data_IF_393632425620
#
_entry.id   IF_393632425620
#
_cell.length_a   1.000
_cell.length_b   1.000
_cell.length_c   1.000
_cell.angle_alpha   90.00
_cell.angle_beta   90.00
_cell.angle_gamma   90.00
#
_symmetry.space_group_name_H-M   'P 1'
#
loop_
_entity.id
_entity.type
_entity.pdbx_description
1 polymer ?
#
# COMPACT_ATOMS: atom_id res chain seq x y z
N UNK A 1 -8.06 33.63 -5.11
CA UNK A 1 -7.13 32.49 -4.95
C UNK A 1 -8.09 30.84 -5.10
N UNK A 2 -7.14 30.44 -6.30
CA UNK A 2 -7.19 29.21 -6.64
C UNK A 2 -6.26 28.70 -7.22
N UNK A 3 -5.19 28.26 -6.75
CA UNK A 3 -4.04 27.42 -7.53
C UNK A 3 -3.74 26.50 -5.99
N UNK A 4 -3.75 25.21 -6.23
CA UNK A 4 -3.78 23.98 -5.46
C UNK A 4 -4.29 23.20 -5.92
N UNK A 5 -3.42 21.92 -6.31
CA UNK A 5 -3.91 20.84 -7.01
C UNK A 5 -3.54 20.87 -8.51
N UNK A 6 -2.52 20.36 -9.20
CA UNK A 6 -2.07 18.42 -8.97
C UNK A 6 -0.34 18.91 -9.14
N UNK A 7 0.01 18.07 -7.93
CA UNK A 7 1.14 17.47 -8.04
C UNK A 7 1.72 15.90 -8.10
N UNK A 8 0.07 15.52 -8.34
CA UNK A 8 -0.01 14.44 -9.12
C UNK A 8 0.00 14.09 -10.45
N UNK A 9 1.23 13.01 -10.60
CA UNK A 9 1.09 12.32 -11.97
C UNK A 9 2.91 12.06 -12.16
N UNK A 10 3.83 11.52 -11.70
CA UNK A 10 5.35 10.81 -11.46
C UNK A 10 5.34 9.37 -11.75
N UNK A 11 6.41 9.03 -12.66
CA UNK A 11 5.86 7.66 -12.80
C UNK A 11 7.34 6.80 -13.57
N UNK A 12 7.40 5.22 -12.63
CA UNK A 12 8.14 3.95 -13.35
C UNK A 12 8.75 2.70 -12.76
N UNK A 13 8.40 1.62 -13.80
CA UNK A 13 9.18 0.65 -12.78
C UNK A 13 9.13 -0.81 -14.30
N UNK A 14 9.97 -1.68 -13.62
CA UNK A 14 10.52 -2.48 -14.15
C UNK A 14 9.51 -4.18 -13.62
N UNK A 15 10.16 -5.46 -14.82
CA UNK A 15 9.41 -6.34 -14.56
C UNK A 15 9.16 -6.63 -13.71
N UNK A 16 8.14 -8.39 -13.45
CA UNK A 16 7.74 -9.16 -12.32
C UNK A 16 8.81 -9.11 -10.95
N UNK A 17 8.94 -8.59 -10.35
CA UNK A 17 10.10 -8.45 -8.86
C UNK A 17 9.33 -9.04 -7.49
N UNK A 18 9.93 -9.72 -7.08
CA UNK A 18 9.41 -9.95 -5.37
C UNK A 18 9.01 -8.47 -4.46
N UNK A 19 7.89 -7.53 -4.78
CA UNK A 19 7.58 -6.60 -4.31
C UNK A 19 7.33 -6.75 -2.74
N UNK A 20 7.89 -5.93 -1.96
CA UNK A 20 7.95 -6.05 -0.51
C UNK A 20 7.00 -4.84 -0.74
N UNK A 21 5.56 -5.24 -0.46
CA UNK A 21 4.55 -4.35 -0.20
C UNK A 21 4.14 -4.11 0.98
N UNK A 22 4.15 -2.77 1.65
CA UNK A 22 4.00 -2.31 3.27
C UNK A 22 2.46 -1.76 3.17
N UNK A 23 1.57 -2.33 4.04
CA UNK A 23 0.18 -2.10 3.69
C UNK A 23 0.25 -1.34 5.25
N UNK A 24 -0.78 0.10 5.59
CA UNK A 24 -1.27 0.40 6.92
C UNK A 24 -2.77 -0.48 6.48
N UNK A 25 -2.72 -1.00 7.77
CA UNK A 25 -3.82 -1.91 8.54
C UNK A 25 -4.95 -0.79 9.00
N UNK A 26 -5.91 -1.01 9.14
CA UNK A 26 -7.25 -0.10 9.71
C UNK A 26 -7.06 -0.83 10.88
N UNK A 27 -7.23 0.05 12.15
CA UNK A 27 -6.87 -0.74 13.79
C UNK A 27 -8.20 0.41 14.38
N UNK A 28 -9.20 -0.43 14.61
CA UNK A 28 -10.56 -0.41 14.91
C UNK A 28 -10.74 0.88 15.95
N UNK A 29 -9.80 0.62 17.08
CA UNK A 29 -9.62 1.73 18.20
C UNK A 29 -8.49 3.12 17.73
N UNK A 30 -8.47 2.80 15.98
CA UNK A 30 -7.22 3.60 16.02
C UNK A 30 -6.03 3.48 16.65
N UNK A 31 -4.90 4.55 16.20
CA UNK A 31 -3.82 4.66 16.54
C UNK A 31 -3.27 5.76 17.25
N UNK A 32 -2.55 6.07 18.82
CA UNK A 32 -2.20 5.05 19.27
C UNK A 32 -3.15 4.16 20.32
N UNK A 33 -2.93 2.71 20.97
CA UNK A 33 -3.73 2.33 21.40
C UNK A 33 -2.88 1.15 22.41
N UNK A 34 -3.67 0.50 23.16
CA UNK A 34 -3.38 -0.66 23.96
C UNK A 34 -4.29 -1.44 23.58
N UNK A 35 -4.12 -2.59 23.40
CA UNK A 35 -4.28 -3.81 23.62
C UNK A 35 -3.58 -4.94 23.95
N UNK A 36 -4.33 -5.54 25.36
CA UNK A 36 -4.39 -6.59 25.96
C UNK A 36 -3.97 -8.28 25.23
N UNK A 37 -3.15 -8.94 25.63
CA UNK A 37 -3.12 -9.94 25.19
C UNK A 37 -4.48 -10.88 25.20
N UNK A 38 -5.24 -11.20 24.06
CA UNK A 38 -6.46 -12.06 24.44
C UNK A 38 -6.10 -13.65 24.74
N UNK A 39 -6.75 -13.94 25.81
CA UNK A 39 -6.64 -15.37 26.77
C UNK A 39 -7.35 -16.16 25.34
N UNK A 40 -5.34 -17.20 25.62
CA UNK A 40 -5.86 -18.20 23.84
C UNK A 40 -6.39 -19.35 24.87
N UNK A 41 -6.37 -19.50 25.75
CA UNK A 41 -7.53 -20.99 26.09
C UNK A 41 -9.06 -20.72 26.45
N UNK A 42 -9.55 -19.23 25.98
CA UNK A 42 -10.59 -19.33 26.03
C UNK A 42 -10.81 -17.85 24.44
N UNK A 43 -10.06 -17.79 23.72
CA UNK A 43 -10.38 -16.83 22.91
C UNK A 43 -9.78 -17.12 21.41
N UNK A 44 -10.61 -17.10 20.22
CA UNK A 44 -11.97 -16.37 20.12
C UNK A 44 -12.74 -17.62 20.24
N UNK A 45 -13.78 -17.17 21.53
CA UNK A 45 -15.03 -17.72 21.54
C UNK A 45 -15.71 -17.33 20.44
N UNK A 46 -15.50 -17.65 18.88
CA UNK A 46 -16.35 -17.22 18.09
C UNK A 46 -16.85 -18.70 17.21
N UNK A 47 -18.24 -18.62 16.30
CA UNK A 47 -18.50 -19.67 15.71
C UNK A 47 -17.47 -20.15 14.81
N UNK A 48 -17.23 -20.95 14.99
CA UNK A 48 -16.43 -22.13 13.83
C UNK A 48 -17.08 -22.15 12.51
N UNK A 49 -18.22 -22.40 12.60
CA UNK A 49 -19.13 -22.48 11.27
C UNK A 49 -19.90 -20.89 10.53
N UNK A 50 -19.42 -19.86 11.13
CA UNK A 50 -19.63 -18.50 10.92
C UNK A 50 -19.28 -17.85 9.45
N UNK A 51 -19.75 -18.30 8.19
CA UNK A 51 -18.72 -17.72 7.33
C UNK A 51 -19.23 -16.61 6.47
N UNK A 52 -20.51 -15.65 7.37
CA UNK A 52 -21.02 -14.79 6.96
C UNK A 52 -19.75 -13.67 6.52
N UNK A 53 -20.06 -12.71 5.34
CA UNK A 53 -19.05 -11.96 5.28
C UNK A 53 -18.65 -10.53 6.46
N UNK A 54 -17.12 -10.33 6.57
CA UNK A 54 -17.12 -9.80 7.78
C UNK A 54 -16.74 -10.39 9.26
N UNK A 55 -17.27 -11.20 9.02
CA UNK A 55 -17.78 -12.35 10.56
C UNK A 55 -15.97 -12.15 11.36
N UNK A 56 -15.05 -12.54 10.35
CA UNK A 56 -13.84 -12.53 10.96
C UNK A 56 -12.93 -11.20 11.07
N UNK A 57 -13.87 -9.80 10.63
CA UNK A 57 -13.51 -8.69 11.02
C UNK A 57 -13.97 -8.22 12.40
N UNK A 58 -15.34 -8.73 12.29
CA UNK A 58 -16.37 -8.21 13.45
C UNK A 58 -14.95 -8.69 14.90
N UNK A 59 -14.13 -10.49 14.87
CA UNK A 59 -13.39 -10.67 15.74
C UNK A 59 -12.34 -9.75 16.07
N UNK A 60 -11.64 -9.63 15.16
CA UNK A 60 -10.32 -9.15 15.24
C UNK A 60 -9.87 -7.42 15.72
N UNK A 61 -8.62 -6.81 15.92
CA UNK A 61 -8.75 -5.86 16.24
C UNK A 61 -8.14 -5.29 14.90
N UNK A 62 -7.72 -5.28 14.13
CA UNK A 62 -7.14 -4.99 12.96
C UNK A 62 -7.35 -5.50 11.70
N UNK A 63 -7.35 -4.99 10.26
CA UNK A 63 -7.86 -5.52 9.49
C UNK A 63 -6.91 -5.01 7.80
N UNK A 64 -6.37 -5.45 7.21
CA UNK A 64 -5.40 -5.18 6.08
C UNK A 64 -6.33 -6.05 4.71
N UNK A 65 -6.63 -4.49 3.89
CA UNK A 65 -7.46 -4.72 2.53
C UNK A 65 -5.98 -5.15 1.56
N UNK A 66 -6.17 -6.32 1.15
CA UNK A 66 -5.13 -6.79 -0.23
C UNK A 66 -5.46 -5.87 -1.42
N UNK A 67 -4.27 -5.61 -2.08
CA UNK A 67 -4.55 -5.13 -3.81
C UNK A 67 -5.38 -6.19 -4.77
N UNK A 68 -6.16 -6.15 -5.39
CA UNK A 68 -6.28 -7.14 -6.30
C UNK A 68 -5.54 -6.89 -7.36
N UNK A 69 -4.44 -6.44 -7.56
CA UNK A 69 -3.30 -7.02 -8.03
C UNK A 69 -2.38 -7.46 -7.49
N UNK A 70 -2.68 -8.08 -6.26
CA UNK A 70 -1.35 -9.26 -5.36
C UNK A 70 -1.69 -10.23 -5.96
N UNK A 71 -0.86 -10.90 -6.85
CA UNK A 71 -1.20 -12.64 -7.51
C UNK A 71 -1.00 -13.89 -6.74
N UNK A 72 0.26 -13.29 -6.24
CA UNK A 72 0.90 -14.17 -5.06
C UNK A 72 1.35 -13.87 -3.83
N UNK A 73 1.63 -14.96 -2.52
CA UNK A 73 2.04 -13.93 -1.32
C UNK A 73 3.50 -15.21 -1.33
N UNK A 74 4.61 -14.79 -1.41
CA UNK A 74 5.52 -15.57 -0.33
C UNK A 74 5.88 -15.76 0.96
N UNK A 75 5.80 -14.48 1.68
CA UNK A 75 5.82 -14.19 2.98
C UNK A 75 4.74 -13.22 3.40
N UNK A 76 4.47 -12.71 4.36
CA UNK A 76 3.70 -12.17 5.53
C UNK A 76 4.32 -11.63 6.81
N UNK A 77 4.61 -10.50 7.19
CA UNK A 77 5.42 -10.06 8.19
C UNK A 77 4.37 -9.24 8.77
N UNK A 78 3.69 -9.11 10.05
CA UNK A 78 3.17 -8.03 10.56
C UNK A 78 4.08 -7.34 11.80
N UNK A 79 4.31 -5.89 11.68
CA UNK A 79 5.42 -5.07 12.36
C UNK A 79 4.44 -4.45 13.40
N UNK A 80 4.84 -4.36 14.67
CA UNK A 80 4.17 -3.76 15.36
C UNK A 80 5.16 -2.96 16.18
N UNK A 81 5.10 -1.26 15.80
CA UNK A 81 5.97 -0.25 16.79
C UNK A 81 5.09 0.11 18.59
N UNK A 82 6.15 -0.28 19.65
CA UNK A 82 5.56 0.31 20.41
C UNK A 82 6.19 1.62 21.03
N UNK A 83 5.71 2.51 22.37
CA UNK A 83 6.28 2.81 23.43
C UNK A 83 5.51 2.60 24.33
N UNK A 84 5.85 3.29 25.56
CA UNK A 84 5.55 2.93 27.31
C UNK A 84 5.94 1.81 27.58
N UNK A 85 6.69 0.47 26.80
CA UNK A 85 7.12 -0.49 26.98
C UNK A 85 8.12 -0.72 28.52
N UNK A 86 6.66 -1.27 29.49
CA UNK A 86 6.97 -1.82 30.87
C UNK A 86 8.00 -3.09 31.39
N UNK A 87 9.58 -2.87 30.91
CA UNK A 87 10.30 -3.78 30.77
C UNK A 87 10.80 -4.62 32.56
N UNK A 88 9.62 -4.35 33.36
CA UNK A 88 9.67 -4.46 34.65
C UNK A 88 8.87 -6.05 35.09
N UNK A 89 8.60 -7.28 33.70
CA UNK A 89 8.59 -8.61 33.83
C UNK A 89 9.26 -9.11 32.70
N UNK A 90 10.20 -9.45 33.23
CA UNK A 90 11.01 -10.37 32.11
C UNK A 90 10.60 -11.38 31.41
N UNK A 91 9.48 -11.54 31.15
CA UNK A 91 8.47 -12.51 29.95
C UNK A 91 7.88 -11.76 29.84
N UNK A 92 7.68 -10.61 29.30
CA UNK A 92 6.45 -9.68 28.65
C UNK A 92 6.67 -9.76 26.68
N UNK A 93 5.70 -10.53 26.13
CA UNK A 93 5.61 -10.91 24.96
C UNK A 93 4.88 -9.62 23.74
N UNK A 94 5.44 -9.32 22.97
CA UNK A 94 4.66 -9.14 21.91
C UNK A 94 4.15 -10.38 20.96
N UNK A 95 2.67 -9.71 20.50
CA UNK A 95 2.29 -11.26 19.58
C UNK A 95 0.86 -10.60 18.56
N UNK A 96 0.52 -11.88 17.99
CA UNK A 96 -0.07 -11.63 16.51
C UNK A 96 -1.21 -12.41 16.87
N UNK A 97 -2.41 -12.25 16.66
CA UNK A 97 -3.24 -13.42 16.21
C UNK A 97 -3.87 -13.03 14.97
N UNK A 98 -3.62 -14.51 13.94
CA UNK A 98 -4.42 -13.97 12.38
C UNK A 98 -5.57 -15.08 12.79
N UNK A 99 -7.08 -14.46 12.23
CA UNK A 99 -8.03 -14.82 12.02
C UNK A 99 -8.11 -15.28 10.55
N UNK A 100 -8.77 -16.56 10.24
CA UNK A 100 -8.92 -17.07 8.87
C UNK A 100 -9.78 -18.14 9.12
N UNK A 101 -9.72 -19.09 7.67
CA UNK A 101 -10.49 -20.59 7.62
C UNK A 101 -9.36 -21.63 7.23
N UNK A 102 -9.95 -23.22 7.75
CA UNK A 102 -9.76 -24.14 7.48
C UNK A 102 -10.39 -24.15 6.14
N UNK A 103 -9.90 -24.86 4.61
CA UNK A 103 -10.53 -25.37 3.45
C UNK A 103 -10.54 -27.26 3.41
N UNK A 104 -11.34 -27.26 2.89
CA UNK A 104 -11.91 -28.96 3.12
C UNK A 104 -10.88 -29.18 1.68
N UNK A 105 -10.81 -30.88 1.32
CA UNK A 105 -10.56 -31.24 -0.03
C UNK A 105 -11.30 -30.95 -1.25
N UNK A 106 -11.98 -29.79 -1.29
CA UNK A 106 -13.05 -29.16 -2.29
C UNK A 106 -12.39 -27.83 -2.77
N UNK A 107 -11.89 -27.39 -1.73
CA UNK A 107 -11.53 -26.00 -1.59
C UNK A 107 -12.56 -24.97 -1.32
N UNK A 108 -13.04 -25.46 -0.14
CA UNK A 108 -14.38 -24.90 0.10
C UNK A 108 -14.13 -24.73 1.95
N UNK A 109 -14.88 -23.42 2.41
CA UNK A 109 -14.26 -23.38 3.82
C UNK A 109 -14.94 -24.20 5.00
N UNK A 110 -14.04 -24.74 5.41
CA UNK A 110 -14.56 -25.90 6.44
C UNK A 110 -14.75 -25.30 7.98
N UNK A 111 -13.95 -24.42 8.38
CA UNK A 111 -14.13 -24.02 9.33
C UNK A 111 -13.38 -22.75 9.72
N UNK A 112 -13.82 -21.82 10.73
CA UNK A 112 -12.79 -20.38 11.16
C UNK A 112 -11.60 -21.01 12.13
N UNK A 113 -10.99 -20.81 11.80
CA UNK A 113 -9.31 -20.70 12.98
C UNK A 113 -8.43 -19.34 12.96
N UNK A 114 -7.90 -19.76 14.23
CA UNK A 114 -7.01 -18.81 14.53
C UNK A 114 -5.61 -18.91 14.23
N UNK A 115 -4.04 -18.10 13.67
CA UNK A 115 -2.61 -18.91 13.73
C UNK A 115 -2.36 -17.52 14.93
N UNK A 116 -1.41 -18.03 16.15
CA UNK A 116 -0.81 -16.76 16.87
C UNK A 116 0.49 -17.16 16.81
N UNK A 117 1.38 -16.03 16.67
CA UNK A 117 3.02 -15.99 16.88
C UNK A 117 3.19 -14.71 17.81
N UNK A 118 4.24 -15.32 18.62
CA UNK A 118 4.86 -14.20 19.85
C UNK A 118 6.43 -14.44 19.68
N UNK A 119 6.72 -12.99 20.16
CA UNK A 119 8.01 -12.69 20.68
C UNK A 119 8.31 -11.77 21.86
N UNK A 120 9.27 -11.54 22.22
CA UNK A 120 9.86 -10.80 23.27
C UNK A 120 9.21 -9.53 23.47
N UNK A 121 8.56 -9.28 23.71
CA UNK A 121 8.17 -7.37 23.73
C UNK A 121 9.81 -6.44 23.96
N UNK A 122 9.83 -5.76 22.55
CA UNK A 122 10.11 -4.97 21.86
C UNK A 122 9.60 -3.54 21.42
N UNK A 123 10.56 -2.32 21.80
CA UNK A 123 10.29 -1.24 21.26
C UNK A 123 9.33 -1.36 19.68
N UNK A 124 10.04 -2.51 18.63
CA UNK A 124 9.77 -2.97 17.53
C UNK A 124 9.24 -4.31 17.38
N UNK A 125 8.34 -5.07 17.20
CA UNK A 125 8.03 -6.23 16.76
C UNK A 125 7.66 -6.92 15.53
N UNK A 126 8.31 -7.86 14.86
CA UNK A 126 8.15 -8.48 13.94
C UNK A 126 7.44 -10.13 13.85
N UNK A 127 6.58 -10.05 13.48
CA UNK A 127 5.72 -11.27 13.25
C UNK A 127 5.24 -11.79 11.88
N UNK A 128 5.94 -13.04 11.66
CA UNK A 128 5.99 -13.49 10.37
C UNK A 128 5.63 -14.93 9.99
N UNK A 129 4.71 -14.99 9.22
CA UNK A 129 3.99 -16.09 9.14
C UNK A 129 4.09 -17.04 7.94
N UNK A 130 5.57 -17.69 8.07
CA UNK A 130 5.95 -18.49 7.17
C UNK A 130 5.49 -20.31 7.01
N UNK A 131 4.38 -20.11 7.79
CA UNK A 131 4.39 -21.37 8.13
C UNK A 131 3.39 -22.38 7.32
N UNK A 132 2.20 -21.52 6.24
CA UNK A 132 1.29 -22.28 5.64
C UNK A 132 0.61 -21.50 4.48
N UNK A 133 0.89 -22.16 3.09
CA UNK A 133 1.16 -21.59 2.07
C UNK A 133 -0.73 -21.55 1.96
N UNK A 134 -1.83 -22.58 2.50
CA UNK A 134 -3.46 -22.46 2.54
C UNK A 134 -3.58 -20.98 2.97
N UNK A 135 -2.99 -20.31 4.79
CA UNK A 135 -3.46 -19.27 4.43
C UNK A 135 -2.84 -18.16 3.61
N UNK A 136 -2.20 -17.60 2.59
CA UNK A 136 -1.70 -17.30 1.72
C UNK A 136 -3.22 -17.57 0.62
N UNK A 137 -3.28 -18.44 0.19
CA UNK A 137 -4.19 -18.67 -0.85
C UNK A 137 -5.84 -18.15 -0.34
N UNK A 138 -6.43 -18.06 0.92
CA UNK A 138 -7.32 -17.68 1.41
C UNK A 138 -6.90 -15.51 1.90
N UNK A 139 -6.32 -15.58 1.86
CA UNK A 139 -5.87 -13.65 2.04
C UNK A 139 -6.16 -13.48 0.59
N UNK A 140 -5.15 -14.46 -0.37
CA UNK A 140 -5.33 -13.88 -2.41
C UNK A 140 -6.16 -14.03 -3.01
N UNK A 141 -7.68 -15.41 -2.20
CA UNK A 141 -8.98 -15.07 -2.89
C UNK A 141 -10.31 -13.74 -2.12
N UNK A 142 -9.92 -13.78 -0.33
CA UNK A 142 -10.60 -12.60 0.19
C UNK A 142 -10.29 -11.45 -0.37
N UNK A 143 -8.80 -11.24 -0.60
CA UNK A 143 -8.13 -10.23 -0.23
C UNK A 143 -8.49 -9.05 0.97
N UNK A 144 -8.13 -9.68 1.73
CA UNK A 144 -8.50 -8.99 3.52
C UNK A 144 -7.62 -10.39 4.45
N UNK A 145 -6.70 -9.42 4.76
CA UNK A 145 -6.39 -9.86 6.39
C UNK A 145 -6.95 -9.29 7.63
N UNK A 146 -7.45 -10.44 8.72
CA UNK A 146 -7.98 -10.30 9.74
C UNK A 146 -7.53 -10.13 10.98
N UNK A 147 -6.59 -9.34 11.62
CA UNK A 147 -5.58 -9.93 13.52
C UNK A 147 -5.67 -9.17 14.25
N UNK A 148 -5.44 -9.63 15.33
CA UNK A 148 -5.03 -8.38 16.34
C UNK A 148 -3.90 -8.70 16.97
N UNK A 149 -2.91 -7.20 17.03
CA UNK A 149 -1.78 -7.42 17.79
C UNK A 149 -2.05 -6.76 19.03
N UNK A 150 -1.26 -7.80 19.95
CA UNK A 150 -1.26 -7.52 21.05
C UNK A 150 -0.16 -7.14 22.12
N UNK A 151 -0.10 -7.16 23.71
CA UNK A 151 1.07 -6.84 23.95
C UNK A 151 0.88 -7.90 25.73
N UNK A 152 1.43 -9.01 25.95
CA UNK A 152 1.22 -9.31 27.41
C UNK A 152 1.33 -8.41 28.53
N UNK A 153 1.90 -7.35 28.71
CA UNK A 153 2.16 -6.26 29.42
C UNK A 153 1.44 -5.01 28.78
N UNK A 154 1.71 -3.72 29.73
CA UNK A 154 1.62 -2.69 29.65
C UNK A 154 2.63 -2.20 28.13
N UNK A 155 2.21 -1.74 26.92
CA UNK A 155 3.34 -1.28 26.17
C UNK A 155 1.94 -0.54 25.04
N UNK A 156 1.81 0.42 24.74
CA UNK A 156 1.19 1.50 23.54
C UNK A 156 1.52 0.99 22.31
N UNK A 157 0.87 0.48 21.50
CA UNK A 157 0.91 0.26 19.98
C UNK A 157 0.73 2.00 19.09
N UNK A 158 2.05 2.68 18.98
CA UNK A 158 2.02 3.39 17.85
C UNK A 158 1.58 3.15 16.39
N UNK A 159 2.22 2.34 16.14
CA UNK A 159 2.37 1.89 14.44
C UNK A 159 2.04 0.57 13.87
N UNK A 160 1.40 0.24 13.24
CA UNK A 160 1.22 -1.40 12.79
C UNK A 160 1.44 -1.58 11.21
N UNK A 161 1.92 -2.39 11.01
CA UNK A 161 2.35 -2.31 9.48
C UNK A 161 2.11 -4.21 8.78
N UNK A 162 1.56 -4.15 7.80
CA UNK A 162 2.06 -5.54 7.27
C UNK A 162 2.70 -5.48 6.12
N UNK A 163 3.98 -6.21 6.47
CA UNK A 163 4.66 -6.45 4.91
C UNK A 163 4.55 -7.63 4.57
N UNK A 164 4.01 -7.49 3.21
CA UNK A 164 4.31 -8.91 2.29
C UNK A 164 5.30 -9.00 1.31
N UNK A 165 5.87 -10.03 0.75
CA UNK A 165 6.74 -10.42 -0.16
C UNK A 165 5.87 -11.02 -1.40
N UNK A 166 5.56 -10.80 -2.04
CA UNK A 166 5.09 -11.67 -3.57
C UNK A 166 4.72 -10.96 -4.73
N UNK A 167 4.16 -10.92 -5.23
CA UNK A 167 4.40 -10.75 -6.93
C UNK A 167 3.07 -9.66 -7.53
N UNK A 168 3.21 -8.80 -8.03
CA UNK A 168 1.92 -7.75 -8.72
C UNK A 168 1.40 -9.07 -10.09
N UNK A 169 0.31 -9.33 -10.51
CA UNK A 169 -0.01 -9.86 -11.69
C UNK A 169 -1.18 -8.53 -12.69
N UNK A 170 -0.29 -7.24 -13.34
CA UNK A 170 -0.96 -6.56 -13.69
C UNK A 170 -1.17 -6.60 -15.12
N UNK A 171 -3.07 -6.79 -15.41
CA UNK A 171 -4.00 -6.72 -16.52
C UNK A 171 -3.44 -6.14 -17.67
N UNK A 172 -3.52 -6.79 -18.70
CA UNK A 172 -3.15 -6.02 -20.19
C UNK A 172 -4.71 -5.52 -20.66
N UNK A 173 -5.83 -5.81 -20.69
CA UNK A 173 -7.00 -5.25 -20.19
C UNK A 173 -6.43 -3.69 -19.70
N UNK A 174 -6.83 -2.22 -20.54
CA UNK A 174 -6.77 -1.12 -19.91
C UNK A 174 -7.94 -0.66 -18.81
N UNK A 175 -8.44 -1.22 -19.10
CA UNK A 175 -9.74 -0.56 -17.75
C UNK A 175 -9.51 -1.44 -16.48
N UNK A 176 -8.98 -2.89 -16.53
CA UNK A 176 -9.01 -3.33 -15.19
C UNK A 176 -7.61 -2.71 -15.02
N UNK A 177 -6.48 -2.94 -15.64
CA UNK A 177 -4.95 -2.01 -15.20
C UNK A 177 -5.53 -0.84 -14.44
N UNK A 178 -6.29 -0.10 -15.16
CA UNK A 178 -6.41 1.32 -14.27
C UNK A 178 -7.42 1.06 -12.61
N UNK A 179 -8.00 0.08 -12.86
CA UNK A 179 -8.38 0.06 -11.85
C UNK A 179 -7.64 -0.95 -10.85
N UNK A 180 -6.67 -1.99 -10.95
CA UNK A 180 -5.83 -2.19 -10.24
C UNK A 180 -4.89 -0.87 -9.42
N UNK A 181 -4.29 -0.55 -10.54
CA UNK A 181 -3.92 0.63 -10.11
C UNK A 181 -4.25 1.28 -9.02
N UNK A 182 -5.28 2.08 -9.15
CA UNK A 182 -6.21 2.42 -8.25
C UNK A 182 -6.65 2.36 -6.94
N UNK A 183 -6.79 0.81 -7.15
CA UNK A 183 -7.31 -0.24 -5.56
C UNK A 183 -5.41 -0.41 -5.14
N UNK A 184 -4.62 0.10 -6.00
CA UNK A 184 -3.16 -0.71 -4.77
C UNK A 184 -3.24 0.80 -4.26
N UNK A 185 -3.00 2.24 -5.02
CA UNK A 185 -2.80 3.44 -4.42
C UNK A 185 -3.74 3.56 -2.92
N UNK A 186 -5.16 3.22 -3.22
CA UNK A 186 -5.94 3.50 -1.90
C UNK A 186 -5.45 2.57 -0.64
N UNK A 187 -5.01 1.08 -1.14
CA UNK A 187 -4.39 0.62 0.26
C UNK A 187 -2.85 0.22 0.49
N UNK A 188 -1.63 0.66 -0.46
CA UNK A 188 -0.49 0.41 -0.15
C UNK A 188 0.27 2.23 -0.26
N UNK A 189 -0.55 2.81 -1.02
CA UNK A 189 -0.25 4.29 -0.93
C UNK A 189 0.67 4.39 -2.42
N UNK A 190 1.13 5.86 -2.83
CA UNK A 190 1.69 6.44 -4.01
C UNK A 190 3.33 6.02 -3.75
N UNK A 191 3.70 6.09 -2.46
CA UNK A 191 5.32 5.81 -2.71
C UNK A 191 5.86 4.72 -2.32
N UNK A 192 4.57 3.28 -2.72
CA UNK A 192 5.32 2.07 -3.60
C UNK A 192 4.84 1.62 -4.76
N UNK A 193 4.12 2.87 -5.40
CA UNK A 193 2.75 2.58 -6.64
C UNK A 193 4.13 2.24 -8.14
N UNK A 194 5.17 3.12 -8.00
CA UNK A 194 5.58 2.73 -9.26
C UNK A 194 5.91 1.76 -9.94
N UNK A 195 5.65 0.69 -9.11
CA UNK A 195 5.47 -0.94 -10.30
C UNK A 195 4.27 -0.65 -11.40
N UNK A 196 3.39 0.14 -11.75
CA UNK A 196 1.81 0.61 -12.40
C UNK A 196 2.34 1.48 -13.62
N UNK A 197 3.67 1.79 -13.31
CA UNK A 197 4.51 2.73 -13.98
C UNK A 197 5.34 2.09 -15.09
N UNK A 198 5.31 3.05 -16.68
CA UNK A 198 6.65 2.33 -17.44
C UNK A 198 7.96 2.05 -17.20
N UNK A 199 8.89 2.38 -18.45
CA UNK A 199 10.37 2.27 -18.22
C UNK A 199 11.35 3.51 -18.79
N UNK A 200 10.33 4.11 -19.29
CA UNK A 200 11.30 4.92 -20.43
C UNK A 200 11.00 6.54 -19.31
N UNK A 201 9.85 7.16 -19.38
CA UNK A 201 9.82 8.68 -18.62
C UNK A 201 10.25 8.28 -17.42
N UNK A 202 10.40 7.55 -16.42
CA UNK A 202 11.53 7.89 -15.25
C UNK A 202 12.80 8.82 -15.87
N UNK A 203 13.14 8.12 -16.42
CA UNK A 203 14.74 8.22 -16.54
C UNK A 203 14.20 10.16 -17.76
N UNK A 204 13.25 10.00 -17.72
CA UNK A 204 12.88 11.38 -17.84
C UNK A 204 12.44 12.58 -17.18
N UNK A 205 11.79 12.13 -16.45
CA UNK A 205 11.56 12.97 -15.43
C UNK A 205 12.87 13.07 -14.32
N UNK A 206 13.70 12.06 -14.01
CA UNK A 206 15.10 11.64 -13.28
C UNK A 206 15.63 13.03 -13.52
N UNK A 207 15.99 12.63 -15.29
CA UNK A 207 17.09 13.73 -16.07
C UNK A 207 16.54 15.15 -15.76
N UNK A 208 14.83 15.28 -16.09
CA UNK A 208 14.68 16.73 -15.69
C UNK A 208 14.47 17.68 -14.35
N UNK A 209 14.46 16.48 -13.38
CA UNK A 209 15.13 16.98 -12.26
C UNK A 209 16.31 16.85 -11.64
N UNK A 210 17.44 16.19 -11.83
CA UNK A 210 18.54 16.13 -12.24
C UNK A 210 18.96 17.70 -12.79
N UNK A 211 18.81 17.49 -14.27
CA UNK A 211 18.89 18.90 -14.71
C UNK A 211 18.20 20.26 -14.10
N UNK A 212 16.96 20.08 -13.52
CA UNK A 212 16.25 21.41 -12.45
C UNK A 212 17.27 21.35 -11.23
N UNK A 213 17.73 20.44 -10.72
CA UNK A 213 18.75 20.92 -9.25
C UNK A 213 20.15 21.76 -10.11
N UNK A 214 20.38 20.63 -11.05
CA UNK A 214 22.06 21.55 -11.78
C UNK A 214 22.02 22.81 -12.12
N UNK A 215 20.59 23.49 -12.54
CA UNK A 215 20.44 24.47 -12.77
C UNK A 215 19.66 25.58 -11.74
N UNK A 216 19.91 25.21 -10.20
CA UNK A 216 19.20 25.78 -8.82
C UNK A 216 17.75 25.83 -8.85
N UNK A 217 16.95 25.20 -9.49
CA UNK A 217 15.78 25.64 -9.76
C UNK A 217 15.07 25.31 -8.53
N UNK A 218 14.29 26.55 -7.74
CA UNK A 218 13.86 26.73 -7.02
C UNK A 218 12.90 25.72 -6.40
N UNK A 219 11.54 25.69 -7.32
CA UNK A 219 10.75 24.28 -7.51
C UNK A 219 11.21 23.25 -7.31
N UNK A 220 12.25 23.00 -7.79
CA UNK A 220 12.57 21.44 -8.20
C UNK A 220 13.46 21.28 -6.50
N UNK A 221 14.55 22.17 -6.11
CA UNK A 221 14.88 22.46 -4.58
C UNK A 221 13.68 21.82 -3.73
N UNK A 222 13.01 22.77 -3.87
CA UNK A 222 11.57 22.59 -2.85
C UNK A 222 11.36 21.20 -2.96
N UNK A 223 11.10 20.48 -3.80
CA UNK A 223 10.57 19.23 -4.48
C UNK A 223 11.76 18.01 -3.62
N UNK A 224 12.38 18.37 -4.03
CA UNK A 224 13.83 17.83 -3.53
C UNK A 224 13.68 17.21 -2.18
N UNK A 225 13.49 18.80 -1.25
CA UNK A 225 13.70 18.77 0.43
C UNK A 225 12.49 18.22 1.29
N UNK A 226 11.37 18.09 0.27
CA UNK A 226 9.83 17.20 0.51
C UNK A 226 10.00 15.81 0.73
N UNK A 227 10.53 15.18 -0.88
CA UNK A 227 9.99 13.96 -1.02
C UNK A 227 11.71 13.13 -0.58
N UNK A 228 12.65 13.78 -0.70
CA UNK A 228 14.65 13.32 -0.67
C UNK A 228 15.11 13.06 0.72
N UNK A 229 14.42 14.66 1.20
CA UNK A 229 15.12 15.47 2.29
C UNK A 229 16.12 16.46 1.89
N UNK A 230 16.51 17.48 2.96
CA UNK A 230 17.43 18.57 2.72
C UNK A 230 18.88 17.99 2.42
N UNK A 231 19.70 17.03 3.38
CA UNK A 231 20.76 16.58 2.79
C UNK A 231 21.30 15.88 1.52
N UNK A 232 20.06 15.09 1.19
CA UNK A 232 20.51 14.25 -0.08
C UNK A 232 21.05 14.95 -1.33
N UNK A 233 21.51 14.52 -1.72
CA UNK A 233 23.35 15.12 -3.04
C UNK A 233 22.49 14.40 -4.42
N UNK A 234 22.59 15.47 -5.72
CA UNK A 234 22.50 15.41 -6.44
C UNK A 234 23.00 13.78 -7.02
N UNK A 235 24.25 13.38 -7.09
CA UNK A 235 24.70 12.35 -7.13
C UNK A 235 24.15 11.23 -6.37
N UNK A 236 23.69 11.38 -4.99
CA UNK A 236 22.87 10.28 -4.80
C UNK A 236 21.79 9.70 -5.32
N UNK A 237 20.58 10.93 -5.85
CA UNK A 237 19.72 10.75 -6.60
C UNK A 237 19.75 9.98 -7.90
N UNK A 238 21.08 10.84 -8.33
CA UNK A 238 21.56 10.18 -10.04
C UNK A 238 21.62 8.82 -10.08
N UNK A 239 22.85 8.07 -8.60
CA UNK A 239 22.68 7.12 -8.26
C UNK A 239 21.31 6.13 -7.85
N UNK A 240 19.99 5.97 -7.63
CA UNK A 240 18.84 5.61 -7.26
C UNK A 240 18.93 5.05 -8.47
N UNK A 241 18.08 3.68 -8.27
CA UNK A 241 17.33 2.97 -9.82
C UNK A 241 16.26 3.50 -9.97
N UNK A 242 15.65 3.35 -11.09
CA UNK A 242 14.74 4.29 -11.76
C UNK A 242 13.10 3.81 -9.97
N UNK A 243 13.02 2.81 -9.95
CA UNK A 243 11.89 2.39 -9.22
C UNK A 243 12.13 3.37 -7.68
N UNK A 244 13.07 3.13 -7.30
CA UNK A 244 13.41 4.09 -5.72
C UNK A 244 13.09 5.54 -5.93
N UNK A 245 14.12 6.30 -7.07
CA UNK A 245 13.77 7.40 -7.07
C UNK A 245 12.26 7.71 -7.29
N UNK A 246 11.32 6.36 -7.60
CA UNK A 246 10.61 6.90 -8.09
C UNK A 246 9.35 6.86 -6.98
N UNK A 247 9.27 5.95 -5.95
CA UNK A 247 8.78 5.47 -4.84
C UNK A 247 8.95 7.00 -4.04
N UNK A 248 10.43 7.12 -3.83
CA UNK A 248 11.01 8.43 -3.02
C UNK A 248 9.92 9.83 -3.42
N UNK A 249 9.98 9.80 -4.71
CA UNK A 249 9.33 11.11 -5.87
C UNK A 249 8.09 11.27 -5.15
N UNK A 250 7.78 10.18 -5.07
CA UNK A 250 5.71 10.09 -4.96
C UNK A 250 5.66 10.40 -3.61
N UNK A 251 6.36 10.18 -1.87
CA UNK A 251 6.11 10.72 -1.02
C UNK A 251 5.63 12.32 -0.80
N UNK A 252 5.90 12.77 -2.09
CA UNK A 252 5.51 14.22 -2.34
C UNK A 252 3.90 14.51 -2.07
N UNK A 253 3.61 13.03 -2.17
CA UNK A 253 1.41 13.10 -2.33
C UNK A 253 1.07 12.98 -0.76
N UNK A 254 1.73 12.44 -0.06
CA UNK A 254 1.54 12.62 1.49
C UNK A 254 1.38 14.09 2.16
N UNK A 255 2.44 15.10 1.83
CA UNK A 255 3.02 16.32 2.21
C UNK A 255 1.75 16.81 1.23
N UNK A 256 1.29 17.25 -0.11
CA UNK A 256 0.34 17.78 -0.78
C UNK A 256 -0.93 17.28 -0.29
N UNK A 257 -1.17 16.02 -0.10
CA UNK A 257 -2.48 15.29 0.10
C UNK A 257 -2.95 15.62 1.68
N UNK A 258 -2.23 15.53 2.76
CA UNK A 258 -2.03 15.18 3.99
C UNK A 258 -2.41 13.39 3.96
N UNK A 259 -2.37 12.83 2.97
CA UNK A 259 -2.12 11.14 2.83
C UNK A 259 -1.59 11.01 2.12
N UNK A 260 -0.83 9.76 2.12
CA UNK A 260 -0.28 9.34 1.02
C UNK A 260 -0.63 8.05 0.02
N UNK A 261 -2.38 7.52 0.60
CA UNK A 261 -3.29 6.94 -0.21
C UNK A 261 -4.35 7.75 -0.80
N UNK A 262 -5.36 7.40 -1.61
CA UNK A 262 -6.21 7.87 -1.77
C UNK A 262 -7.40 7.56 -1.05
N UNK A 263 -8.62 8.55 -0.59
CA UNK A 263 -9.74 8.43 -0.18
C UNK A 263 -11.20 8.34 -0.97
N UNK A 264 -10.78 7.42 -2.05
CA UNK A 264 -12.31 7.57 -2.99
C UNK A 264 -13.05 6.44 -2.77
N UNK A 265 -14.16 6.92 -2.67
CA UNK A 265 -15.39 5.80 -2.02
C UNK A 265 -16.08 5.14 -3.57
N UNK A 266 -15.74 5.80 -4.62
CA UNK A 266 -16.29 5.43 -5.72
C UNK A 266 -15.10 5.59 -7.25
N UNK A 267 -15.05 4.27 -8.17
CA UNK A 267 -14.26 4.67 -9.39
C UNK A 267 -15.07 3.89 -10.20
N UNK A 268 -15.46 4.18 -11.67
CA UNK A 268 -16.15 3.84 -12.43
C UNK A 268 -14.66 4.16 -14.19
N UNK A 269 -14.17 3.32 -14.51
CA UNK A 269 -13.91 3.70 -16.08
C UNK A 269 -15.46 4.13 -16.97
N UNK A 270 -14.98 5.21 -17.70
CA UNK A 270 -16.22 6.15 -18.12
C UNK A 270 -16.58 5.58 -19.87
N UNK A 271 -14.93 6.12 -20.43
CA UNK A 271 -14.52 5.93 -21.73
C UNK A 271 -13.11 5.49 -22.07
N UNK A 272 -12.66 5.03 -22.56
CA UNK A 272 -11.42 4.48 -23.27
C UNK A 272 -11.02 4.53 -25.32
N UNK A 273 -10.01 5.49 -25.66
CA UNK A 273 -10.14 5.82 -26.93
C UNK A 273 -7.99 5.51 -26.91
N UNK A 274 -7.55 5.23 -28.26
CA UNK A 274 -6.18 5.41 -28.69
C UNK A 274 -5.90 6.15 -29.30
N UNK A 275 -4.90 6.91 -29.09
CA UNK A 275 -4.33 7.69 -30.09
C UNK A 275 -2.62 7.62 -29.78
N UNK A 276 -2.42 7.79 -31.08
CA UNK A 276 -0.52 7.93 -31.22
C UNK A 276 -0.12 7.03 -30.66
N UNK A 277 -0.62 5.34 -30.49
CA UNK A 277 -0.16 4.31 -29.29
C UNK A 277 -0.17 4.70 -27.60
N UNK A 278 -1.15 5.81 -27.86
CA UNK A 278 -1.36 6.71 -26.13
C UNK A 278 -2.74 6.04 -25.99
N UNK A 279 -3.25 5.35 -24.89
CA UNK A 279 -4.70 4.53 -24.58
C UNK A 279 -4.81 5.77 -23.42
N UNK A 280 -6.16 6.73 -24.17
CA UNK A 280 -6.59 7.36 -22.76
C UNK A 280 -8.03 6.85 -22.49
N UNK A 281 -7.85 7.04 -21.06
CA UNK A 281 -9.08 6.26 -20.03
C UNK A 281 -9.38 7.30 -19.33
N UNK A 282 -10.68 7.77 -19.61
CA UNK A 282 -11.76 8.72 -18.70
C UNK A 282 -11.87 8.42 -17.40
N UNK A 283 -11.23 8.62 -16.28
CA UNK A 283 -12.32 7.86 -15.24
C UNK A 283 -13.00 8.84 -14.20
N UNK A 284 -14.15 8.24 -13.84
CA UNK A 284 -14.68 9.29 -12.32
C UNK A 284 -14.25 8.38 -11.02
N UNK A 285 -13.92 9.27 -9.86
CA UNK A 285 -13.67 9.06 -9.24
C UNK A 285 -14.83 10.00 -8.19
N UNK A 286 -15.16 9.24 -6.89
CA UNK A 286 -15.79 10.34 -6.19
C UNK A 286 -14.65 10.30 -5.06
N UNK A 287 -14.57 11.21 -3.80
CA UNK A 287 -14.26 11.76 -3.02
C UNK A 287 -14.83 12.05 -1.51
N UNK A 288 -14.60 11.45 -0.95
CA UNK A 288 -15.73 12.23 0.07
C UNK A 288 -15.23 13.54 1.19
N UNK A 289 -14.90 14.74 0.80
CA UNK A 289 -14.76 16.07 1.49
C UNK A 289 -15.65 16.66 2.25
N UNK A 290 -14.96 16.42 3.68
CA UNK A 290 -16.11 16.84 4.78
C UNK A 290 -17.08 16.65 4.52
N UNK A 291 -18.10 15.42 4.51
CA UNK A 291 -19.35 14.65 4.41
C UNK A 291 -20.15 14.43 3.31
N UNK A 292 -19.21 15.46 2.06
CA UNK A 292 -19.64 15.73 0.78
C UNK A 292 -18.78 15.06 -0.35
N UNK A 293 -20.00 14.25 -1.01
CA UNK A 293 -18.83 13.70 -2.10
C UNK A 293 -19.08 14.20 -3.44
N UNK A 294 -17.73 14.35 -3.97
CA UNK A 294 -17.41 15.63 -4.72
C UNK A 294 -17.26 14.48 -5.74
N UNK A 295 -17.54 14.73 -6.99
CA UNK A 295 -17.33 13.91 -8.08
C UNK A 295 -16.06 14.30 -9.10
N UNK A 296 -15.40 13.61 -9.28
CA UNK A 296 -14.04 13.98 -10.43
C UNK A 296 -13.88 13.46 -11.80
N UNK A 297 -13.74 13.91 -12.58
CA UNK A 297 -13.39 13.04 -13.93
C UNK A 297 -11.66 13.67 -14.03
N UNK A 298 -10.97 12.47 -14.01
CA UNK A 298 -9.31 12.45 -14.90
C UNK A 298 -9.13 11.54 -16.03
N UNK A 299 -8.56 12.14 -16.88
CA UNK A 299 -7.65 11.35 -17.88
C UNK A 299 -6.70 10.38 -17.99
N UNK A 300 -6.26 9.09 -17.18
CA UNK A 300 -5.11 8.55 -17.37
C UNK A 300 -4.81 7.94 -18.66
N UNK A 301 -3.64 8.51 -19.03
CA UNK A 301 -2.78 7.82 -20.21
C UNK A 301 -1.77 6.48 -19.81
N UNK A 302 -2.33 5.64 -20.95
CA UNK A 302 -1.70 4.51 -20.49
C UNK A 302 -0.46 4.49 -22.22
N UNK A 303 0.69 3.59 -21.99
CA UNK A 303 1.75 3.32 -23.34
C UNK A 303 1.45 1.97 -22.60
N UNK A 304 2.26 0.93 -24.15
CA UNK A 304 2.58 -0.06 -24.03
C UNK A 304 4.25 -0.39 -23.81
N UNK A 305 3.98 -0.78 -22.42
CA UNK A 305 5.83 -1.57 -22.25
C UNK A 305 5.79 -3.51 -22.29
N UNK A 306 6.72 -3.66 -23.50
CA UNK A 306 6.20 -4.89 -24.10
C UNK A 306 4.62 -5.01 -24.31
N UNK A 307 4.35 -6.24 -23.80
CA UNK A 307 2.54 -6.70 -23.69
C UNK A 307 1.83 -6.17 -22.78
N UNK A 308 2.33 -5.22 -22.11
CA UNK A 308 1.81 -4.82 -20.74
C UNK A 308 1.25 -3.57 -20.89
N UNK A 309 0.04 -2.73 -20.70
CA UNK A 309 -0.21 -1.29 -20.64
C UNK A 309 0.52 -0.62 -18.80
N UNK A 310 1.27 0.11 -19.29
CA UNK A 310 1.97 1.16 -18.20
C UNK A 310 1.15 2.43 -18.07
N UNK A 311 1.21 2.76 -17.01
CA UNK A 311 0.88 4.30 -16.99
C UNK A 311 2.01 5.15 -17.10
N UNK A 312 1.74 6.41 -18.04
CA UNK A 312 2.20 6.89 -19.21
C UNK A 312 2.27 8.63 -18.44
N UNK A 313 3.50 9.54 -18.92
CA UNK A 313 3.68 10.67 -18.22
C UNK A 313 3.28 11.51 -19.40
N UNK A 314 2.57 12.53 -19.03
CA UNK A 314 2.36 13.94 -20.59
C UNK A 314 3.61 14.93 -20.17
N UNK A 315 3.96 15.57 -21.54
CA UNK A 315 4.79 16.86 -21.22
C UNK A 315 4.39 17.98 -20.34
N UNK A 316 3.50 17.97 -20.20
CA UNK A 316 3.19 19.50 -18.76
C UNK A 316 4.14 18.99 -17.86
N UNK A 317 3.89 17.85 -17.26
CA UNK A 317 5.67 18.39 -16.30
C UNK A 317 6.65 18.60 -16.95
N UNK A 318 7.30 18.67 -17.83
CA UNK A 318 8.53 19.52 -18.40
C UNK A 318 8.42 20.78 -17.83
N UNK A 319 7.25 21.65 -18.10
CA UNK A 319 6.62 22.76 -17.87
C UNK A 319 6.71 23.31 -15.97
N UNK A 320 7.36 22.55 -15.57
CA UNK A 320 7.36 22.43 -13.72
C UNK A 320 9.08 22.62 -13.85
N UNK A 321 10.00 22.12 -14.80
CA UNK A 321 11.54 21.69 -14.26
C UNK A 321 12.18 22.71 -15.04
N UNK A 322 11.18 23.26 -16.04
CA UNK A 322 11.89 24.43 -16.81
C UNK A 322 11.34 25.87 -16.23
#
# INVERSE_FOLDING_TARGET
MNKLIPISMLFFSTSAICNTITILPNVKSGLPTFIQEPNLYQAPDFDHFNFTYGYLSEQAEAFAELPIALGSIERVCIKTTFSEVSYKEGSAQSGVLVYTYSTNSEGEKAYNTTIGDRVALDEMSEHCFDESSWVYRNWLADKNMTFTPYSSSFAIIEDVRVVIQGELVLSQEPAVFVTQYLDFISKVGFDQSANFYHTDSIRELKALFEQGLDKNSQNVIFIKNIAFGTDVTIEEIAMMTDEEFMNTFLRIMEKVQGSNTINSSYLKVLNDFEYQDIKYIVVETREDLQGHSVKQHEVILLKKEGEYWKLYMVENLKGFFI
#
